data_IF_671234135679
#
_entry.id   IF_671234135679
#
_cell.length_a   1.000
_cell.length_b   1.000
_cell.length_c   1.000
_cell.angle_alpha   90.00
_cell.angle_beta   90.00
_cell.angle_gamma   90.00
#
_symmetry.space_group_name_H-M   'P 1'
#
loop_
_entity.id
_entity.type
_entity.pdbx_description
1 polymer ?
#
# COMPACT_ATOMS: atom_id res chain seq x y z
N UNK A 1 -42.77 -37.17 -19.97
CA UNK A 1 -41.23 -37.41 -20.86
C UNK A 1 -40.23 -36.22 -20.37
N UNK A 2 -39.96 -36.57 -19.10
CA UNK A 2 -38.25 -37.21 -19.93
C UNK A 2 -37.48 -36.06 -20.73
N UNK A 3 -36.24 -35.62 -20.00
CA UNK A 3 -34.89 -35.95 -19.37
C UNK A 3 -34.18 -34.66 -18.90
N UNK A 4 -33.22 -35.26 -17.64
CA UNK A 4 -32.46 -34.25 -17.43
C UNK A 4 -31.18 -34.69 -18.05
N UNK A 5 -30.24 -33.88 -17.99
CA UNK A 5 -28.74 -34.31 -18.27
C UNK A 5 -27.88 -32.98 -17.67
N UNK A 6 -27.74 -32.90 -16.21
CA UNK A 6 -26.31 -33.91 -15.94
C UNK A 6 -25.45 -33.83 -16.53
N UNK A 7 -24.42 -33.09 -16.25
CA UNK A 7 -22.91 -32.99 -16.62
C UNK A 7 -22.13 -32.78 -14.91
N UNK A 8 -21.65 -33.89 -14.61
CA UNK A 8 -20.66 -34.11 -13.52
C UNK A 8 -19.32 -34.62 -14.12
N UNK A 9 -18.06 -33.67 -13.96
CA UNK A 9 -16.67 -34.17 -14.75
C UNK A 9 -16.07 -33.74 -13.52
N UNK A 10 -15.82 -35.40 -12.88
CA UNK A 10 -15.40 -35.30 -11.87
C UNK A 10 -13.68 -36.05 -12.21
N UNK A 11 -12.81 -34.87 -11.47
CA UNK A 11 -11.59 -34.99 -11.38
C UNK A 11 -11.01 -36.15 -10.25
N UNK A 12 -11.15 -37.44 -10.78
CA UNK A 12 -10.21 -38.28 -10.00
C UNK A 12 -8.85 -38.90 -10.07
N UNK A 13 -8.15 -38.23 -9.04
CA UNK A 13 -6.39 -38.72 -9.52
C UNK A 13 -6.19 -39.92 -8.48
N UNK A 14 -5.87 -41.06 -8.98
CA UNK A 14 -5.54 -42.55 -8.92
C UNK A 14 -3.91 -42.46 -7.92
N UNK A 15 -4.35 -43.03 -7.16
CA UNK A 15 -2.89 -44.12 -6.65
C UNK A 15 -2.66 -44.87 -6.80
N UNK A 16 -1.69 -44.77 -7.25
CA UNK A 16 -0.74 -46.13 -7.31
C UNK A 16 1.14 -45.78 -7.25
N UNK A 17 1.91 -46.00 -6.45
CA UNK A 17 2.32 -47.03 -5.73
C UNK A 17 3.56 -48.26 -6.90
N UNK A 18 4.64 -47.57 -6.76
CA UNK A 18 5.69 -48.37 -6.93
C UNK A 18 7.28 -47.88 -5.60
N UNK A 19 7.49 -48.47 -5.10
CA UNK A 19 7.83 -50.36 -5.57
C UNK A 19 9.21 -50.35 -5.71
N UNK A 20 9.99 -50.17 -4.53
CA UNK A 20 10.80 -50.93 -4.11
C UNK A 20 12.39 -50.93 -5.11
N UNK A 21 14.03 -50.36 -4.90
CA UNK A 21 14.72 -51.45 -4.40
C UNK A 21 15.79 -50.44 -4.05
N UNK A 22 16.81 -50.87 -3.25
CA UNK A 22 18.02 -50.70 -1.87
C UNK A 22 19.22 -51.47 -2.22
N UNK A 23 19.98 -50.48 -2.99
CA UNK A 23 21.41 -50.81 -2.71
C UNK A 23 22.09 -50.18 -1.70
N UNK A 24 23.30 -50.35 -1.03
CA UNK A 24 23.61 -49.58 -0.34
C UNK A 24 24.94 -49.55 -1.11
N UNK A 25 25.50 -47.96 -0.94
CA UNK A 25 27.15 -47.72 -1.51
C UNK A 25 27.61 -46.22 -0.87
N UNK A 26 28.46 -46.97 0.69
CA UNK A 26 28.94 -46.40 1.54
C UNK A 26 30.08 -45.13 0.81
N UNK A 27 29.48 -43.88 0.56
CA UNK A 27 31.07 -43.04 0.49
C UNK A 27 30.50 -41.77 0.93
N UNK A 28 31.54 -41.50 2.21
CA UNK A 28 32.39 -40.45 2.71
C UNK A 28 32.66 -39.22 1.74
N UNK A 29 32.01 -38.28 2.86
CA UNK A 29 32.18 -36.89 2.76
C UNK A 29 31.84 -35.67 1.63
N UNK A 30 30.46 -34.83 1.98
CA UNK A 30 30.28 -34.03 1.23
C UNK A 30 29.35 -32.74 1.33
N UNK A 31 29.87 -31.93 1.42
CA UNK A 31 29.15 -30.52 1.99
C UNK A 31 27.58 -30.49 1.94
N UNK A 32 27.08 -30.32 3.59
CA UNK A 32 25.59 -29.99 3.70
C UNK A 32 25.27 -28.75 2.84
N UNK A 33 24.89 -28.93 1.76
CA UNK A 33 24.70 -27.65 0.81
C UNK A 33 22.69 -27.76 1.25
N UNK A 34 22.17 -27.42 2.59
CA UNK A 34 20.88 -27.21 2.60
C UNK A 34 20.60 -25.65 1.41
N UNK A 35 20.67 -25.58 0.56
CA UNK A 35 19.76 -24.77 -0.65
C UNK A 35 18.59 -24.86 -0.90
N UNK A 36 18.32 -24.96 0.55
CA UNK A 36 16.47 -24.72 -0.12
C UNK A 36 16.18 -23.08 -0.73
N UNK A 37 15.89 -23.01 -1.79
CA UNK A 37 16.15 -22.02 -2.56
C UNK A 37 15.00 -20.86 -1.61
N UNK A 38 15.42 -19.79 -0.42
CA UNK A 38 15.18 -18.80 0.02
C UNK A 38 14.84 -18.22 -0.93
N UNK A 39 13.50 -17.74 -1.27
CA UNK A 39 12.79 -16.68 -2.11
C UNK A 39 13.78 -15.16 -1.89
N UNK A 40 14.36 -14.91 -2.64
CA UNK A 40 14.92 -13.94 -2.02
C UNK A 40 14.36 -12.44 -2.52
N UNK A 41 13.95 -12.34 -1.06
CA UNK A 41 12.92 -11.41 -0.70
C UNK A 41 13.25 -10.09 -1.38
N UNK A 42 13.27 -9.51 -2.62
CA UNK A 42 13.59 -8.20 -3.47
C UNK A 42 13.46 -7.38 -2.35
N UNK A 43 15.06 -6.73 -1.84
CA UNK A 43 15.00 -5.97 -0.91
C UNK A 43 14.63 -4.90 -1.83
N UNK A 44 13.61 -4.52 -1.89
CA UNK A 44 13.03 -2.66 -2.19
C UNK A 44 14.33 -2.47 -1.59
N UNK A 45 14.70 -1.73 -2.88
CA UNK A 45 15.62 -0.60 -2.48
C UNK A 45 14.90 1.12 -1.79
N UNK A 46 14.80 0.40 -0.71
CA UNK A 46 13.94 1.51 0.36
C UNK A 46 14.96 3.29 0.17
N UNK A 47 15.08 3.61 -1.02
CA UNK A 47 15.16 4.55 -0.90
C UNK A 47 13.91 5.24 -0.69
N UNK A 48 14.26 5.99 0.70
CA UNK A 48 13.17 7.04 1.22
C UNK A 48 13.06 8.61 -0.04
N UNK A 49 12.19 8.95 -1.03
CA UNK A 49 12.68 10.04 -1.13
C UNK A 49 13.07 11.37 -0.56
N UNK A 50 13.56 12.23 -0.82
CA UNK A 50 14.29 12.93 -0.19
C UNK A 50 13.33 14.08 0.44
N UNK A 51 13.38 14.50 1.68
CA UNK A 51 11.68 15.32 1.92
C UNK A 51 12.33 16.45 3.15
N UNK A 52 11.89 17.67 2.71
CA UNK A 52 12.28 18.80 3.50
C UNK A 52 11.81 18.11 4.98
N UNK A 53 12.61 18.52 6.27
CA UNK A 53 11.96 18.29 7.45
C UNK A 53 10.90 19.36 7.48
N UNK A 54 9.34 18.61 7.74
CA UNK A 54 8.53 19.63 8.18
C UNK A 54 7.95 19.43 9.77
N UNK A 55 7.77 20.88 10.44
CA UNK A 55 7.21 20.29 11.64
C UNK A 55 5.62 20.30 11.43
N UNK A 56 5.28 19.69 12.70
CA UNK A 56 3.51 19.55 12.39
C UNK A 56 2.68 21.30 12.18
N UNK A 57 3.53 21.73 12.43
CA UNK A 57 3.13 23.02 12.93
C UNK A 57 3.13 23.70 11.00
N UNK A 58 3.66 23.96 10.97
CA UNK A 58 4.34 24.13 8.98
C UNK A 58 3.36 23.27 8.75
N UNK A 59 3.41 22.08 8.61
CA UNK A 59 2.13 21.39 8.14
C UNK A 59 0.81 21.89 7.93
N UNK A 60 0.18 22.12 9.28
CA UNK A 60 -1.05 22.97 9.16
C UNK A 60 -1.00 23.82 8.62
N UNK A 61 -0.42 25.04 8.70
CA UNK A 61 -0.01 26.28 8.11
C UNK A 61 -0.56 26.04 6.70
N UNK A 62 0.70 25.05 6.18
CA UNK A 62 0.85 25.09 4.67
C UNK A 62 -1.11 23.95 4.07
N UNK A 63 -1.43 23.41 4.62
CA UNK A 63 -2.59 22.92 4.73
C UNK A 63 -3.96 23.85 5.13
N UNK A 64 -4.06 24.75 5.70
CA UNK A 64 -4.50 26.02 6.31
C UNK A 64 -5.52 26.69 4.81
N UNK A 65 -3.88 26.80 3.50
CA UNK A 65 -4.46 27.24 2.55
C UNK A 65 -4.50 26.52 1.75
N UNK A 66 -5.04 25.43 1.69
CA UNK A 66 -6.04 24.29 0.69
C UNK A 66 -7.49 24.31 0.95
N UNK A 67 -7.84 24.93 0.02
CA UNK A 67 -9.82 24.82 -0.11
C UNK A 67 -9.66 23.79 -0.89
N UNK A 68 -9.24 23.51 -1.94
CA UNK A 68 -9.33 22.68 -3.10
C UNK A 68 -8.45 21.55 -3.36
N UNK A 69 -8.67 20.31 -3.79
CA UNK A 69 -7.47 19.69 -4.42
C UNK A 69 -8.25 18.67 -5.93
N UNK A 70 -7.31 18.67 -6.49
CA UNK A 70 -7.76 17.53 -7.54
C UNK A 70 -6.45 16.39 -7.42
N UNK A 71 -7.25 15.07 -7.72
CA UNK A 71 -6.11 13.62 -7.36
C UNK A 71 -6.22 13.46 -8.99
N UNK A 72 -4.94 12.47 -9.06
CA UNK A 72 -4.34 12.40 -10.14
C UNK A 72 -5.49 11.20 -11.21
N UNK A 73 -6.65 10.86 -10.52
CA UNK A 73 -7.80 10.23 -11.07
C UNK A 73 -8.77 11.28 -11.98
N UNK A 74 -8.69 12.49 -11.80
CA UNK A 74 -9.29 13.39 -11.62
C UNK A 74 -10.61 13.49 -11.02
N UNK A 75 -10.08 13.24 -9.79
CA UNK A 75 -11.41 13.30 -8.53
C UNK A 75 -10.96 14.70 -7.61
N UNK A 76 -11.86 15.78 -7.80
CA UNK A 76 -11.97 16.76 -7.32
C UNK A 76 -12.50 16.96 -6.02
N UNK A 77 -11.71 17.56 -4.93
CA UNK A 77 -12.44 17.65 -3.70
C UNK A 77 -12.64 19.04 -3.05
N UNK A 78 -13.42 19.60 -2.60
CA UNK A 78 -13.72 21.17 -2.27
C UNK A 78 -14.17 21.12 -0.60
N UNK A 79 -14.35 22.26 -0.37
CA UNK A 79 -14.43 22.70 0.92
C UNK A 79 -13.44 22.23 1.70
N UNK A 80 -12.38 21.80 1.56
CA UNK A 80 -11.72 21.42 2.27
C UNK A 80 -10.96 22.37 3.80
N UNK A 81 -11.01 21.95 4.68
CA UNK A 81 -10.78 22.71 6.02
C UNK A 81 -10.62 21.82 7.14
N UNK A 82 -9.16 22.62 7.98
CA UNK A 82 -8.88 22.32 8.78
C UNK A 82 -9.41 22.37 10.47
N UNK A 83 -9.56 21.19 11.13
CA UNK A 83 -9.95 21.36 12.56
C UNK A 83 -8.63 20.86 13.21
N UNK A 84 -9.01 21.07 14.69
CA UNK A 84 -7.59 20.80 15.69
C UNK A 84 -7.18 19.80 15.60
N UNK A 85 -7.69 18.92 15.10
CA UNK A 85 -7.43 17.04 14.99
C UNK A 85 -7.52 16.53 13.23
N UNK A 86 -8.42 17.24 13.02
CA UNK A 86 -8.52 16.16 11.75
C UNK A 86 -8.66 17.46 10.34
N UNK A 87 -8.26 16.78 9.11
CA UNK A 87 -8.72 17.41 7.56
C UNK A 87 -10.12 16.83 7.22
N UNK A 88 -10.92 17.97 7.04
CA UNK A 88 -12.15 17.28 6.69
C UNK A 88 -12.27 18.39 5.04
N UNK A 89 -12.93 17.11 3.90
CA UNK A 89 -13.21 17.49 2.79
C UNK A 89 -14.36 16.84 2.12
N UNK A 90 -14.65 17.55 1.42
CA UNK A 90 -16.35 16.90 0.41
C UNK A 90 -15.50 16.43 -0.89
N UNK A 91 -16.10 15.50 -1.21
CA UNK A 91 -16.07 15.16 -2.72
C UNK A 91 -16.72 15.53 -3.91
N UNK A 92 -16.73 15.90 -4.75
CA UNK A 92 -17.61 17.03 -5.56
C UNK A 92 -18.07 16.65 -6.28
N UNK A 93 -17.74 15.00 -6.88
CA UNK A 93 -18.82 13.92 -7.44
C UNK A 93 -19.57 13.51 -7.04
N UNK A 94 -19.73 13.18 -5.57
CA UNK A 94 -20.49 12.33 -4.67
C UNK A 94 -20.96 13.05 -3.31
N UNK A 95 -20.73 13.97 -3.10
CA UNK A 95 -20.94 14.58 -1.57
C UNK A 95 -20.45 14.20 -0.58
N UNK A 96 -19.49 12.73 -0.94
CA UNK A 96 -19.11 12.11 0.28
C UNK A 96 -17.91 13.18 1.05
N UNK A 97 -18.28 13.16 2.01
CA UNK A 97 -17.08 13.51 3.32
C UNK A 97 -15.85 12.65 3.42
N UNK A 98 -14.15 13.52 3.45
CA UNK A 98 -13.65 12.53 4.06
C UNK A 98 -12.88 13.09 4.80
N UNK A 99 -12.89 12.31 6.40
CA UNK A 99 -11.80 12.95 7.25
C UNK A 99 -10.61 12.08 7.01
N UNK A 100 -9.23 12.80 7.86
CA UNK A 100 -8.15 12.25 7.47
C UNK A 100 -7.61 13.25 9.71
N UNK A 101 -6.91 11.90 9.84
CA UNK A 101 -6.53 12.76 10.85
C UNK A 101 -5.05 13.20 11.33
N UNK A 102 -4.68 14.50 11.38
CA UNK A 102 -3.65 15.60 11.25
C UNK A 102 -2.64 14.26 11.64
N UNK A 103 -2.30 13.71 13.09
CA UNK A 103 -1.07 13.29 13.43
C UNK A 103 -1.00 11.71 12.62
N UNK A 104 -2.03 11.11 11.81
CA UNK A 104 -1.89 10.19 11.21
C UNK A 104 -1.16 10.46 9.34
N UNK A 105 -1.38 11.56 8.93
CA UNK A 105 -1.08 12.26 7.99
C UNK A 105 0.37 12.75 8.29
N UNK A 106 0.68 12.93 9.33
CA UNK A 106 1.78 13.44 9.74
C UNK A 106 2.87 12.29 9.51
N UNK A 107 2.17 11.40 10.28
CA UNK A 107 3.18 10.29 10.50
C UNK A 107 3.08 9.52 8.56
N UNK A 108 2.19 9.48 7.74
CA UNK A 108 1.89 9.20 6.76
C UNK A 108 3.48 9.89 5.94
N UNK A 109 3.38 11.29 6.52
CA UNK A 109 4.62 12.25 5.54
C UNK A 109 5.99 11.53 6.45
N UNK A 110 6.31 11.11 7.68
CA UNK A 110 7.39 10.96 7.88
C UNK A 110 8.05 9.29 8.14
N UNK A 111 7.11 8.10 7.64
CA UNK A 111 6.97 6.88 7.86
C UNK A 111 6.62 6.74 6.68
N UNK A 112 6.20 6.88 5.43
CA UNK A 112 5.79 6.37 3.70
C UNK A 112 7.03 6.86 2.96
N UNK A 113 7.30 5.95 2.42
CA UNK A 113 8.88 5.53 1.39
C UNK A 113 8.28 6.62 0.12
N UNK A 114 7.30 6.35 -0.21
CA UNK A 114 6.92 6.61 -1.69
C UNK A 114 4.77 7.41 -1.17
N UNK A 115 4.98 8.29 -1.58
CA UNK A 115 3.45 8.86 -1.53
C UNK A 115 2.58 7.54 -2.31
N UNK A 116 2.12 6.72 -2.25
CA UNK A 116 1.33 6.18 -2.99
C UNK A 116 0.77 5.55 -1.96
N UNK A 117 -0.69 4.62 -2.59
CA UNK A 117 -1.75 4.39 -1.98
C UNK A 117 -1.38 3.01 -0.94
N UNK A 118 -0.86 2.15 -1.71
CA UNK A 118 -0.28 1.30 -0.66
C UNK A 118 0.48 1.44 0.99
N UNK A 119 0.89 2.41 0.54
CA UNK A 119 1.73 2.68 1.99
C UNK A 119 1.22 3.46 2.30
N UNK A 120 0.42 4.72 2.21
CA UNK A 120 -0.42 5.77 2.93
C UNK A 120 -1.82 4.61 3.89
N UNK A 121 -2.22 3.82 2.93
CA UNK A 121 -2.95 2.57 3.41
C UNK A 121 -2.59 2.21 4.26
N UNK A 122 -1.50 2.01 4.79
CA UNK A 122 -0.32 1.33 6.23
C UNK A 122 -1.35 2.12 7.64
N UNK A 123 -1.07 3.10 6.90
CA UNK A 123 -1.03 4.75 8.56
C UNK A 123 -2.64 5.39 8.61
N UNK A 124 -3.33 5.57 7.03
CA UNK A 124 -4.44 5.95 7.08
C UNK A 124 -5.41 5.18 6.65
N UNK A 125 -6.02 4.83 7.20
CA UNK A 125 -7.75 3.48 7.37
C UNK A 125 -8.46 4.06 6.26
N UNK A 126 -8.64 5.63 5.97
CA UNK A 126 -9.66 6.06 5.01
C UNK A 126 -9.56 7.26 4.47
N UNK A 127 -9.73 8.00 3.33
CA UNK A 127 -9.42 8.91 2.19
C UNK A 127 -7.91 8.77 2.02
N UNK A 128 -7.30 7.49 1.45
CA UNK A 128 -6.51 7.43 1.03
C UNK A 128 -6.00 8.61 -0.27
N UNK A 129 -6.78 8.22 -1.12
CA UNK A 129 -6.71 9.30 -2.44
C UNK A 129 -6.31 10.96 -2.40
N UNK A 130 -7.18 11.40 -1.45
CA UNK A 130 -7.09 12.76 -1.03
C UNK A 130 -5.82 12.69 -0.08
N UNK A 131 -5.64 12.27 0.71
CA UNK A 131 -4.02 11.72 1.49
C UNK A 131 -2.77 11.74 0.65
N UNK A 132 -2.81 11.29 -0.39
CA UNK A 132 -1.99 10.77 -1.14
C UNK A 132 -1.17 12.38 -1.73
N UNK A 133 -2.37 12.92 -2.06
CA UNK A 133 -2.59 14.23 -3.09
C UNK A 133 -1.85 15.19 -2.35
N UNK A 134 -2.54 15.30 -0.95
CA UNK A 134 -1.92 16.39 -0.28
C UNK A 134 -1.08 16.14 0.15
N UNK A 135 0.08 14.98 0.40
CA UNK A 135 1.53 14.68 0.76
C UNK A 135 1.98 15.38 -0.45
N UNK A 136 2.16 14.91 -1.56
CA UNK A 136 2.79 15.01 -2.64
C UNK A 136 2.56 16.76 -2.86
N UNK A 137 1.55 17.56 -2.63
CA UNK A 137 1.68 19.17 -2.40
C UNK A 137 2.25 19.61 -1.01
N UNK A 138 1.97 19.04 0.32
CA UNK A 138 3.13 18.99 1.15
C UNK A 138 4.35 19.01 1.16
N UNK A 139 4.88 18.43 -0.32
CA UNK A 139 6.19 17.72 -0.28
C UNK A 139 6.71 19.13 -1.19
N UNK A 140 5.74 19.43 -2.04
CA UNK A 140 6.21 20.32 -3.40
C UNK A 140 6.35 21.74 -2.45
N UNK A 141 5.23 22.24 -1.54
CA UNK A 141 5.45 23.61 -0.83
C UNK A 141 6.42 23.69 0.22
N UNK A 142 7.04 22.66 0.90
CA UNK A 142 8.24 22.54 1.76
C UNK A 142 9.30 22.43 0.84
N UNK A 143 9.53 22.09 -0.26
CA UNK A 143 10.73 21.92 -1.12
C UNK A 143 10.58 23.47 -1.65
N UNK A 144 9.67 24.24 -1.76
CA UNK A 144 9.72 25.57 -2.23
C UNK A 144 10.10 26.55 -1.01
N UNK A 145 10.03 26.39 0.19
CA UNK A 145 10.17 26.56 1.74
C UNK A 145 11.68 26.67 1.89
N UNK A 146 12.46 25.56 1.46
CA UNK A 146 13.86 25.43 1.33
C UNK A 146 14.66 26.44 0.74
#
# INVERSE_FOLDING_TARGET
MKEKNNIEEGFLFDAEEIGKQETDTQTSEGTESTDAPCRRGRRRSMVTEDRPPLTPEQMRELLEGITEIETATGIRYIRIHLTAKMLIGIRESSGKEFTINLGELYQAYQKCLRFTSPEVKRIIFMGHSPAVTLLRMLKEKAQNLS
#
